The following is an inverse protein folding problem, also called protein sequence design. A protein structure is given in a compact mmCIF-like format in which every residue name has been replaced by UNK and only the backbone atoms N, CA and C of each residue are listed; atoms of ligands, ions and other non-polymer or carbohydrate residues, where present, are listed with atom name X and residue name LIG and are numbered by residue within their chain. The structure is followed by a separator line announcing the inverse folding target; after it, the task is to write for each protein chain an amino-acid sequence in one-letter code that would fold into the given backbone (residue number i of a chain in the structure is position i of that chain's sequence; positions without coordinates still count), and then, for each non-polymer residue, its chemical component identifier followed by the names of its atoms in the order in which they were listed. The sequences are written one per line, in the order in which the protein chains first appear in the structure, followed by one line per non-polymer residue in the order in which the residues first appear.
data_IF_831209031503
#
_entry.id   IF_831209031503
#
_cell.length_a   1.000
_cell.length_b   1.000
_cell.length_c   1.000
_cell.angle_alpha   90.00
_cell.angle_beta   90.00
_cell.angle_gamma   90.00
#
_symmetry.space_group_name_H-M   'P 1'
#
loop_
_entity.id
_entity.type
_entity.pdbx_description
1 polymer ?
#
# COMPACT_ATOMS: atom_id res chain seq x y z
N UNK A 1 15.01 -16.83 -12.64
CA UNK A 1 14.03 -17.15 -14.12
C UNK A 1 13.51 -16.41 -14.02
N UNK A 2 12.60 -15.47 -14.70
CA UNK A 2 11.71 -14.28 -14.86
C UNK A 2 10.45 -14.72 -14.57
N UNK A 3 9.54 -14.98 -14.00
CA UNK A 3 8.03 -15.81 -13.51
C UNK A 3 7.48 -15.00 -14.96
N UNK A 4 6.64 -15.50 -15.47
CA UNK A 4 5.32 -14.90 -16.07
C UNK A 4 4.58 -14.25 -15.32
N UNK A 5 4.03 -12.63 -16.17
CA UNK A 5 3.24 -12.30 -14.68
C UNK A 5 1.94 -13.11 -14.92
N UNK A 6 1.74 -13.40 -13.20
CA UNK A 6 -0.06 -14.08 -12.96
C UNK A 6 -0.89 -13.09 -13.65
N UNK A 7 -1.93 -14.14 -14.65
CA UNK A 7 -2.93 -13.15 -14.57
C UNK A 7 -4.01 -13.63 -13.79
N UNK A 8 -4.78 -12.59 -13.44
CA UNK A 8 -5.70 -12.18 -12.52
C UNK A 8 -6.98 -12.67 -13.14
N UNK A 9 -7.20 -11.72 -14.49
CA UNK A 9 -8.55 -11.32 -15.32
C UNK A 9 -8.71 -11.04 -16.24
N UNK A 10 -9.96 -10.18 -16.92
CA UNK A 10 -9.51 -9.25 -17.86
C UNK A 10 -10.71 -8.40 -17.87
N UNK A 11 -10.33 -7.10 -18.28
CA UNK A 11 -11.35 -6.07 -18.23
C UNK A 11 -12.41 -6.06 -19.16
N UNK A 12 -13.71 -6.08 -18.76
CA UNK A 12 -14.94 -6.04 -19.31
C UNK A 12 -15.98 -4.72 -19.18
N UNK A 13 -16.54 -4.39 -20.42
CA UNK A 13 -17.75 -3.17 -20.04
C UNK A 13 -17.17 -1.98 -20.45
N UNK A 14 -17.80 -0.92 -19.62
CA UNK A 14 -17.44 0.31 -19.98
C UNK A 14 -16.19 0.74 -18.86
N UNK A 15 -14.90 0.97 -19.26
CA UNK A 15 -13.72 1.64 -18.29
C UNK A 15 -13.75 3.55 -18.39
N UNK A 16 -13.08 3.88 -17.45
CA UNK A 16 -12.65 5.21 -17.67
C UNK A 16 -11.31 5.45 -17.07
N UNK A 17 -10.72 6.30 -17.10
CA UNK A 17 -9.09 6.82 -16.57
C UNK A 17 -9.21 6.26 -15.26
N UNK A 18 -10.13 6.18 -14.45
CA UNK A 18 -10.15 6.30 -12.70
C UNK A 18 -10.68 4.58 -12.43
N UNK A 19 -10.92 3.82 -13.04
CA UNK A 19 -11.90 2.78 -12.87
C UNK A 19 -12.52 1.51 -13.74
N UNK A 20 -12.54 0.52 -13.75
CA UNK A 20 -13.26 -0.54 -14.57
C UNK A 20 -13.42 -1.60 -14.02
N UNK A 21 -14.35 -2.12 -14.41
CA UNK A 21 -14.64 -3.88 -14.12
C UNK A 21 -13.91 -4.52 -14.89
N UNK A 22 -13.71 -5.66 -14.21
CA UNK A 22 -13.11 -6.94 -14.87
C UNK A 22 -13.28 -8.72 -14.55
N UNK A 23 -13.40 -9.15 -15.20
CA UNK A 23 -13.75 -10.53 -14.84
C UNK A 23 -12.27 -11.46 -14.45
N UNK A 24 -12.86 -12.06 -13.03
CA UNK A 24 -11.72 -12.45 -12.41
C UNK A 24 -11.56 -13.91 -12.93
N UNK A 25 -10.86 -14.26 -13.31
CA UNK A 25 -10.38 -15.98 -13.82
C UNK A 25 -9.65 -16.72 -12.69
N UNK A 26 -8.71 -16.14 -11.95
CA UNK A 26 -8.02 -15.99 -11.25
C UNK A 26 -8.70 -16.37 -9.22
N UNK A 27 -9.45 -17.41 -9.15
CA UNK A 27 -10.10 -17.44 -7.45
C UNK A 27 -8.92 -16.94 -6.26
N UNK A 28 -7.91 -17.33 -6.46
CA UNK A 28 -7.20 -16.45 -5.65
C UNK A 28 -6.73 -14.76 -4.90
N UNK A 29 -7.21 -14.04 -6.11
CA UNK A 29 -7.84 -12.57 -6.25
C UNK A 29 -9.02 -12.11 -5.59
N UNK A 30 -9.26 -11.36 -4.80
CA UNK A 30 -10.34 -10.39 -4.47
C UNK A 30 -10.30 -8.99 -3.82
N UNK A 31 -10.83 -8.69 -2.95
CA UNK A 31 -11.19 -7.66 -2.19
C UNK A 31 -9.76 -6.81 -1.86
N UNK A 32 -9.43 -5.72 -1.64
CA UNK A 32 -8.27 -5.13 -1.35
C UNK A 32 -6.76 -5.67 -2.11
N UNK A 33 -6.69 -6.61 -3.06
CA UNK A 33 -5.76 -6.96 -4.25
C UNK A 33 -5.14 -5.71 -4.55
N UNK A 34 -3.98 -5.89 -4.96
CA UNK A 34 -3.78 -4.66 -5.99
C UNK A 34 -3.27 -5.74 -7.36
N UNK A 35 -3.55 -5.50 -8.58
CA UNK A 35 -3.01 -5.57 -9.71
C UNK A 35 -3.06 -4.52 -10.38
N UNK A 36 -2.04 -4.88 -12.05
CA UNK A 36 -1.72 -4.01 -12.74
C UNK A 36 -2.07 -3.89 -14.12
N UNK A 37 -2.30 -3.06 -14.87
CA UNK A 37 -2.72 -3.00 -16.22
C UNK A 37 -1.72 -2.16 -17.00
N UNK A 38 -1.02 -2.83 -18.09
CA UNK A 38 -0.20 -1.97 -18.84
C UNK A 38 -1.43 -1.06 -20.12
N UNK A 39 -1.15 -0.27 -20.03
CA UNK A 39 -1.67 0.94 -20.81
C UNK A 39 -0.77 2.13 -21.22
N UNK A 40 -1.14 3.23 -22.14
CA UNK A 40 0.03 3.74 -22.82
C UNK A 40 1.65 3.04 -22.30
N UNK A 41 1.80 2.62 -23.26
CA UNK A 41 3.10 1.49 -22.82
C UNK A 41 4.33 1.29 -21.23
N UNK A 42 3.29 1.88 -20.24
CA UNK A 42 3.50 1.54 -18.53
C UNK A 42 2.54 0.81 -18.04
N UNK A 43 2.87 -0.06 -16.86
CA UNK A 43 2.03 -0.15 -15.52
C UNK A 43 1.21 0.78 -15.20
N UNK A 44 0.33 0.44 -14.94
CA UNK A 44 -0.77 1.26 -13.86
C UNK A 44 -1.27 0.27 -12.41
N UNK A 45 -0.96 0.74 -11.07
CA UNK A 45 -1.54 0.18 -10.46
C UNK A 45 -2.85 0.32 -10.04
N UNK A 46 -3.73 -1.02 -9.57
CA UNK A 46 -4.96 -0.67 -9.17
C UNK A 46 -5.31 -1.23 -8.45
N UNK A 47 -6.32 -1.31 -7.26
CA UNK A 47 -6.78 -1.92 -6.24
C UNK A 47 -8.31 -2.58 -6.71
N UNK A 48 -8.40 -3.88 -6.15
CA UNK A 48 -10.16 -4.08 -6.21
C UNK A 48 -10.58 -3.76 -4.95
N UNK A 49 -11.45 -2.80 -5.49
CA UNK A 49 -12.26 -2.46 -4.12
C UNK A 49 -13.54 -3.55 -3.70
N UNK A 50 -14.06 -3.92 -4.72
CA UNK A 50 -15.38 -4.91 -4.50
C UNK A 50 -15.25 -6.19 -5.20
N UNK A 51 -15.77 -6.71 -4.83
CA UNK A 51 -15.83 -8.08 -5.74
C UNK A 51 -17.39 -8.58 -5.49
N UNK A 52 -18.27 -8.71 -6.94
CA UNK A 52 -19.91 -9.76 -7.18
C UNK A 52 -19.21 -10.47 -7.69
N UNK A 53 -21.05 -11.68 -7.44
CA UNK A 53 -20.90 -12.75 -8.43
C UNK A 53 -21.54 -12.40 -9.31
N UNK A 54 -21.81 -13.19 -10.45
CA UNK A 54 -23.29 -12.75 -11.36
C UNK A 54 -23.16 -13.90 -12.70
N UNK A 55 -23.93 -14.20 -11.85
CA UNK A 55 -24.00 -15.99 -12.35
C UNK A 55 -22.71 -16.75 -12.32
N UNK A 56 -22.47 -17.34 -12.93
CA UNK A 56 -20.47 -18.26 -12.81
C UNK A 56 -19.64 -17.03 -13.00
N UNK A 57 -19.73 -15.91 -13.12
CA UNK A 57 -18.72 -14.92 -13.25
C UNK A 57 -17.77 -14.19 -11.93
N UNK A 58 -16.93 -14.26 -11.32
CA UNK A 58 -17.02 -13.46 -10.76
C UNK A 58 -16.43 -11.97 -11.06
N UNK A 59 -16.80 -11.04 -11.00
CA UNK A 59 -16.47 -9.40 -11.29
C UNK A 59 -15.79 -8.83 -10.17
N UNK A 60 -14.31 -8.16 -10.88
CA UNK A 60 -14.25 -7.50 -9.59
C UNK A 60 -14.07 -5.44 -10.16
N UNK A 61 -14.51 -4.58 -8.84
CA UNK A 61 -14.40 -3.15 -9.57
C UNK A 61 -13.22 -3.14 -9.08
N UNK A 62 -12.74 -2.30 -10.09
CA UNK A 62 -10.92 -1.51 -9.62
C UNK A 62 -10.59 -0.33 -9.97
N UNK A 63 -10.24 0.13 -8.80
CA UNK A 63 -10.04 1.70 -9.45
C UNK A 63 -8.58 2.14 -8.87
N UNK A 64 -8.01 2.62 -10.03
CA UNK A 64 -6.43 3.41 -10.19
C UNK A 64 -5.58 3.87 -8.44
N UNK A 65 -4.98 3.17 -8.55
CA UNK A 65 -3.99 3.99 -7.28
C UNK A 65 -3.03 4.81 -7.37
N UNK A 66 -2.76 6.07 -7.46
CA UNK A 66 -2.03 6.84 -7.89
C UNK A 66 -2.41 7.75 -9.12
N UNK A 67 -1.14 8.32 -10.29
CA UNK A 67 -1.53 9.01 -11.58
C UNK A 67 -2.43 8.27 -12.21
N UNK A 68 -3.62 8.46 -12.21
CA UNK A 68 -4.61 7.86 -14.05
C UNK A 68 -3.82 8.10 -15.54
N UNK A 69 -4.41 7.39 -16.08
CA UNK A 69 -3.94 6.92 -17.56
C UNK A 69 -4.64 8.68 -18.60
N UNK A 70 -4.14 8.82 -19.46
CA UNK A 70 -5.08 9.68 -20.36
C UNK A 70 -6.50 9.56 -21.19
N UNK A 71 -6.27 8.41 -21.19
CA UNK A 71 -7.06 7.52 -21.24
C UNK A 71 -7.98 5.87 -21.00
N UNK A 72 -9.18 5.75 -21.20
CA UNK A 72 -9.47 4.97 -20.24
C UNK A 72 -8.74 3.18 -20.85
N UNK A 73 -8.93 2.45 -19.87
CA UNK A 73 -8.43 1.31 -20.20
C UNK A 73 -9.19 0.23 -21.54
N UNK A 74 -8.35 -0.31 -22.12
CA UNK A 74 -9.07 -0.97 -23.52
C UNK A 74 -10.06 -2.25 -23.12
N UNK A 75 -11.45 -2.21 -22.98
CA UNK A 75 -12.30 -3.46 -22.87
C UNK A 75 -11.07 -5.14 -23.26
N UNK A 76 -11.28 -5.82 -22.86
CA UNK A 76 -10.47 -7.20 -23.00
C UNK A 76 -8.80 -7.13 -22.40
N UNK A 77 -8.65 -6.28 -22.31
CA UNK A 77 -7.05 -6.05 -21.42
C UNK A 77 -6.48 -6.95 -20.43
N UNK A 78 -5.52 -7.69 -20.69
CA UNK A 78 -5.43 -8.18 -19.46
C UNK A 78 -5.10 -7.88 -18.22
N UNK A 79 -5.48 -8.17 -17.13
CA UNK A 79 -5.65 -8.03 -15.76
C UNK A 79 -4.07 -8.63 -15.33
N UNK A 80 -3.24 -8.12 -14.60
CA UNK A 80 -1.98 -9.09 -13.90
C UNK A 80 -1.71 -8.48 -12.66
N UNK A 81 -1.43 -9.69 -11.15
CA UNK A 81 -0.72 -9.44 -10.27
C UNK A 81 0.18 -8.33 -10.57
N UNK A 82 -0.06 -6.91 -9.09
CA UNK A 82 0.99 -6.16 -9.17
C UNK A 82 1.79 -6.81 -9.05
N UNK A 83 3.34 -6.34 -9.43
CA UNK A 83 4.38 -6.20 -9.78
C UNK A 83 5.14 -5.28 -8.02
N UNK A 84 5.96 -5.33 -7.28
CA UNK A 84 6.49 -4.73 -6.13
C UNK A 84 6.68 -3.86 -6.77
N UNK A 85 7.29 -3.22 -7.91
CA UNK A 85 7.83 -2.13 -8.18
C UNK A 85 6.66 -1.50 -8.72
N UNK A 86 5.28 -1.42 -9.35
CA UNK A 86 4.10 -1.27 -9.77
C UNK A 86 3.13 -0.50 -8.34
N UNK A 87 3.12 -1.45 -7.41
CA UNK A 87 2.96 -1.29 -6.14
C UNK A 87 3.98 -0.07 -5.66
N UNK A 88 5.22 -0.39 -5.17
CA UNK A 88 6.05 1.28 -4.95
C UNK A 88 5.68 1.69 -5.36
N UNK A 89 5.44 2.20 -6.57
CA UNK A 89 5.48 3.38 -7.51
C UNK A 89 4.03 4.05 -7.15
N UNK A 90 3.29 2.91 -7.58
CA UNK A 90 1.39 3.87 -7.32
C UNK A 90 0.88 3.88 -5.94
N UNK A 91 1.86 3.56 -4.64
CA UNK A 91 1.46 4.17 -3.39
C UNK A 91 2.26 5.39 -3.38
N UNK A 92 3.31 5.51 -3.98
CA UNK A 92 4.51 6.35 -3.65
C UNK A 92 5.34 6.41 -2.50
N UNK A 93 5.44 4.63 -2.29
CA UNK A 93 6.74 3.97 -1.59
C UNK A 93 7.70 4.16 -2.10
N UNK A 94 8.69 5.40 -2.28
CA UNK A 94 9.62 5.60 -3.08
C UNK A 94 10.56 6.09 -1.85
N UNK A 95 10.78 6.12 -0.67
CA UNK A 95 11.62 6.52 0.41
C UNK A 95 12.79 5.49 0.94
N UNK A 96 13.99 5.53 0.93
CA UNK A 96 15.28 4.19 1.39
C UNK A 96 14.66 4.91 3.04
N UNK A 97 15.71 3.72 3.27
CA UNK A 97 15.43 3.58 4.93
C UNK A 97 16.25 5.10 5.52
N UNK A 98 17.09 5.35 4.48
CA UNK A 98 18.26 6.26 5.19
C UNK A 98 17.55 7.91 5.07
N UNK A 99 16.40 8.03 4.03
CA UNK A 99 15.37 9.38 4.14
C UNK A 99 14.24 8.95 5.05
N UNK A 100 13.90 7.95 5.45
CA UNK A 100 12.49 7.81 6.10
C UNK A 100 12.37 6.91 7.49
N UNK A 101 11.15 7.36 8.31
CA UNK A 101 10.68 6.18 9.35
C UNK A 101 10.22 5.22 8.68
N UNK A 102 10.96 3.64 9.08
CA UNK A 102 10.14 2.70 9.07
C UNK A 102 9.22 2.38 9.81
N UNK A 103 7.99 2.26 8.82
CA UNK A 103 6.26 1.80 9.89
C UNK A 103 5.89 0.64 9.76
N UNK A 104 6.66 -0.20 9.02
CA UNK A 104 6.21 -1.46 9.03
C UNK A 104 5.97 -1.73 7.30
N UNK A 105 5.49 -3.15 7.25
CA UNK A 105 5.13 -3.54 5.84
C UNK A 105 3.80 -4.39 5.37
N UNK A 106 3.90 -3.60 3.82
CA UNK A 106 2.65 -3.67 3.49
C UNK A 106 1.96 -4.75 3.91
N UNK A 107 0.63 -4.79 4.17
CA UNK A 107 -0.18 -6.03 4.30
C UNK A 107 -0.23 -7.05 3.07
N UNK A 108 -0.01 -8.22 3.26
CA UNK A 108 0.07 -9.68 2.55
C UNK A 108 0.92 -9.19 1.22
N UNK A 109 2.10 -8.73 1.87
CA UNK A 109 2.97 -8.37 0.62
C UNK A 109 4.56 -8.16 1.54
N UNK A 110 5.60 -8.59 0.80
CA UNK A 110 6.93 -8.26 1.41
C UNK A 110 7.76 -6.73 1.30
N UNK A 111 6.67 -5.79 0.87
CA UNK A 111 7.14 -4.44 0.76
C UNK A 111 7.59 -3.46 1.90
N UNK A 112 8.54 -4.04 2.37
CA UNK A 112 8.58 -2.28 3.75
C UNK A 112 8.17 -0.92 3.39
N UNK A 113 7.86 -0.30 4.30
CA UNK A 113 7.23 1.22 4.09
C UNK A 113 7.97 2.27 5.04
N UNK A 114 8.56 2.99 4.13
CA UNK A 114 9.63 4.37 4.95
C UNK A 114 8.42 5.77 4.44
N UNK A 115 8.39 6.44 5.62
CA UNK A 115 7.56 7.45 5.73
C UNK A 115 8.68 8.31 5.75
N UNK A 116 8.93 9.46 4.09
CA UNK A 116 10.04 10.60 4.06
C UNK A 116 10.14 11.82 5.33
N UNK A 117 10.97 11.45 5.98
CA UNK A 117 11.08 12.55 7.17
C UNK A 117 10.60 13.75 6.72
N UNK A 118 11.50 14.54 5.45
CA UNK A 118 11.19 15.71 5.33
C UNK A 118 9.96 16.04 4.86
N UNK A 119 8.83 15.13 4.73
CA UNK A 119 7.21 15.68 4.37
C UNK A 119 6.28 15.52 5.61
N UNK A 120 7.07 14.82 7.10
CA UNK A 120 6.39 14.39 8.17
C UNK A 120 6.26 15.84 8.75
N UNK A 121 5.93 16.85 8.48
CA UNK A 121 5.88 18.23 9.04
C UNK A 121 4.51 18.04 10.33
N UNK A 122 3.67 17.76 10.26
CA UNK A 122 2.53 17.60 11.27
C UNK A 122 1.81 15.82 10.45
N UNK A 123 1.76 14.97 11.61
CA UNK A 123 1.18 14.00 11.90
C UNK A 123 0.30 13.43 12.86
N UNK A 124 -1.15 13.33 12.31
CA UNK A 124 -2.19 12.87 13.29
C UNK A 124 -2.67 11.23 13.44
N UNK A 125 -2.43 10.91 14.62
CA UNK A 125 -2.52 9.53 14.57
C UNK A 125 -3.62 9.30 15.34
N UNK A 126 -5.16 8.61 14.73
CA UNK A 126 -5.93 8.38 15.40
C UNK A 126 -6.44 6.89 15.21
N UNK A 127 -7.59 6.44 15.97
CA UNK A 127 -8.31 5.07 16.01
C UNK A 127 -8.72 4.78 17.30
N UNK A 128 -9.46 3.96 17.41
CA UNK A 128 -10.22 3.50 18.74
C UNK A 128 -9.35 3.14 19.69
N UNK A 129 -9.31 2.88 21.03
CA UNK A 129 -8.62 2.11 21.86
C UNK A 129 -8.38 1.00 21.37
N UNK A 130 -7.34 0.44 21.66
CA UNK A 130 -6.58 -0.62 21.02
C UNK A 130 -6.11 -0.94 20.06
N UNK A 131 -6.59 0.18 18.95
CA UNK A 131 -5.98 0.14 17.60
C UNK A 131 -4.52 0.54 17.07
N UNK A 132 -3.99 0.55 18.42
CA UNK A 132 -2.10 0.48 17.92
C UNK A 132 -1.94 2.61 17.96
N UNK A 133 -2.59 3.16 18.47
CA UNK A 133 -1.72 4.40 18.29
C UNK A 133 -0.82 4.25 18.97
N UNK A 134 -0.40 3.97 20.32
CA UNK A 134 0.82 4.14 20.88
C UNK A 134 1.80 3.53 20.22
N UNK A 135 1.52 2.12 20.00
CA UNK A 135 2.38 1.56 19.32
C UNK A 135 2.90 1.96 18.42
N UNK A 136 2.16 2.15 17.44
CA UNK A 136 2.89 3.52 16.27
C UNK A 136 3.59 4.85 16.40
N UNK A 137 3.24 5.16 17.27
CA UNK A 137 4.31 6.36 17.80
C UNK A 137 5.51 5.87 18.57
N UNK A 138 5.13 4.82 19.34
CA UNK A 138 6.47 4.29 19.74
C UNK A 138 7.46 3.79 18.70
N UNK A 139 6.50 3.37 17.50
CA UNK A 139 7.70 2.75 16.25
C UNK A 139 8.17 3.68 16.05
N UNK A 140 7.61 5.21 15.33
CA UNK A 140 8.08 6.40 15.07
C UNK A 140 8.70 7.10 15.84
N UNK A 141 9.04 7.04 17.08
CA UNK A 141 9.92 7.41 18.03
C UNK A 141 11.09 7.07 17.95
N UNK A 142 11.49 5.60 17.85
CA UNK A 142 12.43 4.70 17.80
C UNK A 142 12.97 5.00 16.65
N UNK A 143 12.24 5.48 15.84
CA UNK A 143 13.09 5.56 14.00
C UNK A 143 13.65 6.88 13.87
N UNK A 144 12.92 7.62 14.92
CA UNK A 144 13.08 8.92 14.88
C UNK A 144 14.78 9.15 15.61
N UNK A 145 14.78 8.55 16.47
CA UNK A 145 15.85 8.11 17.52
C UNK A 145 17.05 7.64 16.91
N UNK A 146 16.94 7.20 16.48
CA UNK A 146 18.13 6.34 15.62
C UNK A 146 18.62 7.49 14.30
N UNK A 147 17.84 8.34 13.88
CA UNK A 147 18.20 9.46 13.32
C UNK A 147 18.63 10.64 14.20
N UNK A 148 19.11 10.28 15.10
CA UNK A 148 19.22 11.99 15.81
C UNK A 148 18.61 12.61 16.19
N UNK A 149 17.00 12.30 15.45
CA UNK A 149 16.37 13.55 16.25
C UNK A 149 15.49 13.77 16.93
N UNK A 150 16.23 14.82 17.96
CA UNK A 150 15.53 15.24 18.85
C UNK A 150 13.97 14.89 19.34
N UNK A 151 13.84 13.91 20.28
CA UNK A 151 12.32 13.84 20.67
C UNK A 151 11.63 14.48 22.00
N UNK A 152 10.47 15.12 21.92
CA UNK A 152 10.08 15.73 23.24
C UNK A 152 8.62 14.79 22.99
N UNK A 153 8.18 14.07 24.38
CA UNK A 153 6.62 13.09 24.52
C UNK A 153 6.09 13.70 25.72
N UNK A 154 5.05 14.11 25.21
CA UNK A 154 3.88 14.82 26.65
C UNK A 154 3.14 13.82 26.60
N UNK A 155 3.78 12.66 27.93
CA UNK A 155 3.14 11.35 28.40
C UNK A 155 2.30 11.47 28.91
N UNK A 156 0.32 11.89 29.22
CA UNK A 156 -0.37 11.85 29.78
C UNK A 156 -0.64 10.58 30.72
N UNK A 157 -0.52 9.17 30.04
CA UNK A 157 -0.72 8.21 30.28
C UNK A 157 0.20 6.79 30.51
N UNK A 158 1.75 7.13 30.56
CA UNK A 158 2.95 6.82 30.93
C UNK A 158 3.40 6.29 29.72
N UNK A 159 2.54 5.58 28.79
CA UNK A 159 2.73 4.74 27.55
C UNK A 159 3.92 5.20 27.00
N UNK A 160 4.87 5.60 26.87
CA UNK A 160 6.38 5.86 26.63
C UNK A 160 7.66 5.91 27.51
N UNK A 161 7.27 5.85 28.73
CA UNK A 161 8.64 5.39 29.80
C UNK A 161 9.73 4.70 29.39
N UNK A 162 9.20 3.79 28.74
CA UNK A 162 10.04 2.86 28.61
C UNK A 162 11.63 3.03 27.29
N UNK A 163 11.19 4.20 26.48
CA UNK A 163 11.95 4.78 25.15
C UNK A 163 13.01 5.20 26.13
N UNK A 164 13.07 5.50 27.55
CA UNK A 164 14.03 6.70 28.38
C UNK A 164 15.02 5.21 28.02
N UNK A 165 15.24 3.76 27.80
CA UNK A 165 16.29 3.11 28.33
C UNK A 165 16.25 2.25 26.54
N UNK A 166 17.68 2.08 26.59
CA UNK A 166 17.93 1.80 24.92
C UNK A 166 17.54 0.34 25.56
N UNK A 167 17.27 -0.06 24.24
CA UNK A 167 17.05 -1.88 23.90
C UNK A 167 18.44 -2.14 23.63
N UNK A 168 18.66 -3.64 24.74
CA UNK A 168 19.79 -4.33 24.57
C UNK A 168 19.50 -5.40 23.03
N UNK A 169 18.54 -5.62 22.33
CA UNK A 169 18.31 -6.15 21.21
C UNK A 169 17.23 -5.39 20.35
N UNK A 170 17.16 -4.79 19.08
CA UNK A 170 16.20 -5.30 18.33
C UNK A 170 14.51 -5.88 18.19
N UNK A 171 13.86 -5.78 18.55
CA UNK A 171 12.16 -6.46 18.67
C UNK A 171 11.93 -6.75 16.64
#
# INVERSE_FOLDING_TARGET
MISNPVVVGKIEGVTSTDSFSMVITNGKFGRNDYVEVVHEGRPFLLMIKEVKRSGDKLIGSCVVVGPSPKTPFPPGSEVHMASDETIRRGLGILTSDAEGLYIGKLKARDIMVWLPVKKLTRVFIVGKPGAGKSYTMGVMAEELIKKGVPLVIIDAHGEYSSLKVPSESPS
#
